data_IF_868234198498
#
_entry.id   IF_868234198498
#
_cell.length_a   1.000
_cell.length_b   1.000
_cell.length_c   1.000
_cell.angle_alpha   90.00
_cell.angle_beta   90.00
_cell.angle_gamma   90.00
#
_symmetry.space_group_name_H-M   'P 1'
#
loop_
_entity.id
_entity.type
_entity.pdbx_description
1 polymer ?
#
# COMPACT_ATOMS: atom_id res chain seq x y z
N UNK A 1 22.21 -1.01 -8.20
CA UNK A 1 21.24 -2.25 -7.98
C UNK A 1 21.99 -3.13 -7.80
N UNK A 2 23.36 -3.99 -8.45
CA UNK A 2 23.74 -5.13 -8.26
C UNK A 2 24.61 -5.28 -6.88
N UNK A 3 25.32 -4.56 -6.25
CA UNK A 3 26.15 -4.76 -5.11
C UNK A 3 24.53 -4.78 -3.70
N UNK A 4 24.02 -4.27 -3.68
CA UNK A 4 22.77 -4.40 -2.76
C UNK A 4 22.19 -5.75 -3.18
N UNK A 5 21.51 -6.32 -4.64
CA UNK A 5 21.12 -7.60 -4.76
C UNK A 5 22.30 -8.70 -4.26
N UNK A 6 23.22 -8.90 -4.39
CA UNK A 6 24.19 -9.14 -3.49
C UNK A 6 23.79 -9.59 -2.28
N UNK A 7 24.12 -8.55 -1.36
CA UNK A 7 24.12 -8.41 0.69
C UNK A 7 22.71 -8.76 0.33
N UNK A 8 21.88 -8.88 -0.34
CA UNK A 8 20.29 -9.18 0.30
C UNK A 8 20.44 -10.91 0.37
N UNK A 9 21.48 -11.57 -0.27
CA UNK A 9 21.43 -12.86 -0.33
C UNK A 9 22.73 -13.47 0.40
N UNK A 10 23.72 -12.90 0.44
CA UNK A 10 24.76 -12.99 1.63
C UNK A 10 24.63 -13.27 2.85
N UNK A 11 25.34 -14.60 3.36
CA UNK A 11 25.12 -14.97 4.85
C UNK A 11 25.38 -14.13 5.84
N UNK A 12 26.41 -13.19 5.53
CA UNK A 12 26.74 -12.25 6.50
C UNK A 12 25.78 -10.96 6.53
N UNK A 13 25.29 -10.86 5.45
CA UNK A 13 24.24 -9.26 5.41
C UNK A 13 22.61 -9.24 5.28
N UNK A 14 22.32 -10.58 4.74
CA UNK A 14 20.91 -11.04 4.74
C UNK A 14 20.09 -10.87 5.94
N UNK A 15 20.42 -10.86 6.93
CA UNK A 15 20.11 -10.66 8.48
C UNK A 15 20.30 -9.54 9.14
N UNK A 16 20.61 -8.78 8.16
CA UNK A 16 21.37 -7.09 9.18
C UNK A 16 20.01 -6.15 8.60
N UNK A 17 19.13 -5.72 9.34
CA UNK A 17 17.72 -4.83 9.51
C UNK A 17 18.37 -3.75 8.52
N UNK A 18 20.02 -3.07 8.69
CA UNK A 18 20.40 -1.86 7.93
C UNK A 18 20.56 -2.45 6.52
N UNK A 19 20.85 -3.47 5.98
CA UNK A 19 20.77 -3.95 4.81
C UNK A 19 19.71 -4.03 3.96
N UNK A 20 18.55 -4.11 4.38
CA UNK A 20 17.03 -4.33 4.28
C UNK A 20 16.96 -2.53 3.84
N UNK A 21 17.06 -1.91 4.95
CA UNK A 21 16.98 -0.65 5.11
C UNK A 21 17.51 0.50 3.90
N UNK A 22 18.91 0.44 3.16
CA UNK A 22 19.28 0.67 2.18
C UNK A 22 19.36 0.14 0.74
N UNK A 23 18.53 -1.55 0.92
CA UNK A 23 17.82 -1.67 -0.09
C UNK A 23 16.61 -0.86 -0.67
N UNK A 24 15.72 -0.41 0.46
CA UNK A 24 14.88 0.43 0.83
C UNK A 24 14.67 1.88 0.37
N UNK A 25 16.28 1.99 0.54
CA UNK A 25 16.55 3.94 0.30
C UNK A 25 16.90 3.93 -1.53
N UNK A 26 17.47 2.95 -2.00
CA UNK A 26 17.80 3.08 -3.07
C UNK A 26 16.56 2.85 -3.90
N UNK A 27 15.62 2.13 -3.67
CA UNK A 27 14.56 1.97 -4.23
C UNK A 27 13.50 3.23 -4.42
N UNK A 28 13.66 4.14 -3.58
CA UNK A 28 13.17 5.27 -3.08
C UNK A 28 13.97 6.26 -4.19
N UNK A 29 15.20 6.29 -4.16
CA UNK A 29 16.18 7.31 -5.15
C UNK A 29 15.70 7.14 -6.29
N UNK A 30 15.80 6.09 -6.79
CA UNK A 30 15.54 5.44 -8.28
C UNK A 30 13.61 5.94 -8.52
N UNK A 31 13.04 5.84 -7.99
CA UNK A 31 11.33 6.36 -7.72
C UNK A 31 11.82 8.19 -7.91
N UNK A 32 12.74 8.78 -6.98
CA UNK A 32 12.58 9.75 -6.81
C UNK A 32 13.03 10.64 -8.44
N UNK A 33 14.38 10.03 -8.58
CA UNK A 33 14.81 9.79 -10.09
C UNK A 33 13.93 10.42 -11.32
N UNK A 34 12.81 9.09 -10.92
CA UNK A 34 12.54 8.76 -12.58
C UNK A 34 10.92 9.56 -12.44
N UNK A 35 10.54 10.19 -11.00
CA UNK A 35 9.66 10.81 -10.74
C UNK A 35 10.01 12.58 -11.85
N UNK A 36 11.13 12.82 -11.17
CA UNK A 36 12.18 14.27 -11.74
C UNK A 36 12.07 14.00 -13.38
N UNK A 37 12.32 12.34 -14.03
CA UNK A 37 12.72 12.28 -15.40
C UNK A 37 10.95 12.50 -15.72
N UNK A 38 10.02 11.99 -15.56
CA UNK A 38 8.64 12.57 -15.99
C UNK A 38 8.07 13.51 -15.75
N UNK A 39 8.56 14.61 -14.70
CA UNK A 39 8.18 16.00 -15.02
C UNK A 39 8.94 16.58 -15.85
N UNK A 40 9.85 16.32 -16.69
CA UNK A 40 10.87 16.59 -17.45
C UNK A 40 10.39 16.36 -18.71
N UNK A 41 9.47 15.70 -18.88
CA UNK A 41 8.85 15.14 -20.60
C UNK A 41 10.24 13.69 -20.86
N UNK A 42 10.70 13.03 -20.05
CA UNK A 42 11.42 12.08 -20.32
C UNK A 42 10.90 10.68 -20.15
N UNK A 43 11.18 10.06 -21.42
CA UNK A 43 10.92 8.80 -21.33
C UNK A 43 10.96 7.92 -19.95
N UNK A 44 10.04 7.43 -19.13
CA UNK A 44 10.68 6.89 -18.30
C UNK A 44 9.75 5.16 -18.41
N UNK A 45 10.17 4.15 -17.90
CA UNK A 45 9.44 2.96 -17.51
C UNK A 45 8.99 2.76 -16.40
N UNK A 46 7.27 3.09 -16.95
CA UNK A 46 6.18 3.22 -15.74
C UNK A 46 6.17 2.10 -14.74
N UNK A 47 6.08 0.76 -15.44
CA UNK A 47 6.16 -0.25 -14.20
C UNK A 47 7.84 -0.74 -13.87
N UNK A 48 8.71 0.00 -13.80
CA UNK A 48 9.88 -0.44 -13.13
C UNK A 48 9.94 0.55 -12.26
N UNK A 49 9.45 1.78 -12.49
CA UNK A 49 9.12 3.39 -11.61
C UNK A 49 8.58 2.22 -10.87
N UNK A 50 7.36 1.96 -11.07
CA UNK A 50 6.42 1.53 -10.19
C UNK A 50 6.61 0.98 -9.17
N UNK A 51 7.13 -0.57 -9.57
CA UNK A 51 7.75 -1.78 -8.92
C UNK A 51 8.94 -1.36 -8.00
N UNK A 52 9.71 -0.36 -8.01
CA UNK A 52 11.03 0.08 -7.19
C UNK A 52 10.22 0.68 -6.32
N UNK A 53 9.05 1.66 -6.41
CA UNK A 53 8.11 2.28 -5.33
C UNK A 53 7.85 1.18 -4.35
N UNK A 54 7.12 -0.13 -4.42
CA UNK A 54 6.81 -0.94 -3.89
C UNK A 54 8.07 -1.95 -2.91
N UNK A 55 8.97 -2.36 -3.66
CA UNK A 55 10.16 -2.62 -3.73
C UNK A 55 10.60 -1.98 -1.99
N UNK A 56 10.81 -0.59 -2.42
CA UNK A 56 11.29 0.31 -1.29
C UNK A 56 10.36 -0.14 0.10
N UNK A 57 9.25 -0.10 0.10
CA UNK A 57 8.25 -0.26 1.25
C UNK A 57 8.51 -1.50 1.29
N UNK A 58 8.82 -2.88 1.26
CA UNK A 58 8.45 -4.01 1.14
C UNK A 58 9.82 -4.16 1.99
N UNK A 59 11.42 -3.95 1.68
CA UNK A 59 12.34 -3.76 2.41
C UNK A 59 12.44 -3.14 3.62
N UNK A 60 11.46 -1.87 3.48
CA UNK A 60 11.87 -1.46 4.95
C UNK A 60 10.69 -1.83 5.79
N UNK A 61 9.71 -2.41 5.41
CA UNK A 61 9.27 -3.60 6.55
C UNK A 61 10.62 -4.49 7.16
N UNK A 62 10.84 -5.28 6.31
CA UNK A 62 11.53 -6.36 6.33
C UNK A 62 12.97 -5.59 7.18
N UNK A 63 13.16 -5.10 6.86
CA UNK A 63 14.19 -3.92 7.75
C UNK A 63 13.37 -3.66 9.13
N UNK A 64 12.28 -3.11 9.47
CA UNK A 64 11.90 -3.14 10.77
C UNK A 64 11.73 -4.71 11.69
N UNK A 65 11.53 -5.30 10.57
CA UNK A 65 11.17 -7.32 11.34
C UNK A 65 12.58 -7.67 11.75
N UNK A 66 13.19 -7.26 11.08
CA UNK A 66 15.19 -7.94 11.93
C UNK A 66 15.63 -6.77 12.51
N UNK A 67 15.18 -5.90 12.91
CA UNK A 67 15.49 -4.84 13.75
C UNK A 67 14.96 -5.30 15.45
N UNK A 68 13.76 -5.90 15.24
CA UNK A 68 12.84 -6.34 16.23
C UNK A 68 13.70 -7.45 16.72
N UNK A 69 14.91 -8.75 15.89
CA UNK A 69 15.22 -9.88 16.55
C UNK A 69 16.31 -9.22 16.99
N UNK A 70 16.48 -9.79 18.53
CA UNK A 70 17.61 -9.24 19.28
C UNK A 70 18.99 -10.18 19.27
N UNK A 71 20.08 -9.27 19.01
CA UNK A 71 21.59 -9.83 19.10
C UNK A 71 22.02 -9.97 20.51
N UNK A 72 22.72 -11.20 20.81
CA UNK A 72 22.79 -10.89 22.81
C UNK A 72 25.00 -10.67 22.53
N UNK A 73 24.80 -10.09 23.36
CA UNK A 73 26.46 -9.62 23.76
C UNK A 73 27.03 -10.57 24.04
N UNK A 74 28.45 -10.63 24.62
CA UNK A 74 29.44 -11.44 25.23
C UNK A 74 29.06 -11.66 26.43
N UNK A 75 27.86 -11.07 27.04
CA UNK A 75 27.58 -11.52 28.44
C UNK A 75 25.77 -12.20 28.22
N UNK A 76 25.69 -12.80 27.47
CA UNK A 76 24.06 -13.39 27.00
C UNK A 76 23.05 -12.11 26.95
N UNK A 77 23.46 -10.38 27.38
CA UNK A 77 22.44 -9.52 27.18
C UNK A 77 21.45 -9.33 25.92
N UNK A 78 20.38 -8.96 25.85
CA UNK A 78 19.89 -8.92 24.74
C UNK A 78 20.36 -7.40 23.88
N UNK A 79 20.28 -7.38 22.47
CA UNK A 79 20.47 -5.76 22.00
C UNK A 79 19.64 -5.74 20.94
N UNK A 80 18.83 -4.64 21.08
CA UNK A 80 17.63 -4.61 19.63
C UNK A 80 18.23 -3.54 19.11
N UNK A 81 18.27 -3.29 17.06
CA UNK A 81 18.49 -2.40 16.32
C UNK A 81 17.33 -1.43 17.00
N UNK A 82 17.51 -0.01 17.59
CA UNK A 82 17.10 1.04 17.83
C UNK A 82 17.48 1.99 16.69
N UNK A 83 18.26 1.95 15.44
CA UNK A 83 18.46 3.24 14.93
C UNK A 83 18.02 2.76 13.54
N UNK A 84 17.70 1.53 13.27
CA UNK A 84 16.70 1.13 11.92
C UNK A 84 15.48 1.59 11.79
N UNK A 85 14.82 1.37 13.00
CA UNK A 85 13.61 2.10 13.07
C UNK A 85 12.88 3.12 13.38
N UNK A 86 14.21 4.23 13.69
CA UNK A 86 14.00 5.33 13.84
C UNK A 86 14.63 6.34 11.89
N UNK A 87 14.84 5.29 11.25
CA UNK A 87 15.48 5.71 9.76
C UNK A 87 14.04 5.47 8.97
N UNK A 88 13.94 4.40 9.19
CA UNK A 88 12.20 3.85 8.48
C UNK A 88 10.91 4.85 8.73
N UNK A 89 11.22 4.73 9.55
CA UNK A 89 9.59 5.38 10.33
C UNK A 89 9.31 6.89 9.41
N UNK A 90 10.25 7.91 9.50
CA UNK A 90 9.90 9.25 9.06
C UNK A 90 9.80 9.18 7.26
N UNK A 91 10.19 7.72 6.40
CA UNK A 91 10.08 7.50 5.12
C UNK A 91 8.61 6.71 5.04
N UNK A 92 8.54 5.91 5.64
CA UNK A 92 7.14 5.75 5.69
C UNK A 92 5.95 6.45 6.02
N UNK A 93 6.36 7.15 6.68
CA UNK A 93 4.93 8.53 7.19
C UNK A 93 5.23 9.42 5.95
N UNK A 94 6.71 9.80 5.12
CA UNK A 94 6.76 10.77 3.83
C UNK A 94 6.32 9.72 2.80
N UNK A 95 5.98 8.53 2.42
CA UNK A 95 5.04 7.89 1.76
C UNK A 95 3.53 8.21 1.81
N UNK A 96 3.03 7.73 2.90
CA UNK A 96 1.80 8.21 3.24
C UNK A 96 1.42 9.95 2.58
N UNK A 97 2.06 10.55 3.26
CA UNK A 97 1.59 12.14 3.43
C UNK A 97 1.91 12.53 2.04
N UNK A 98 3.02 12.43 1.23
CA UNK A 98 3.05 12.82 0.14
C UNK A 98 2.55 12.36 -1.47
N UNK A 99 1.22 11.04 -0.75
CA UNK A 99 0.55 10.43 -2.00
C UNK A 99 1.83 9.66 -2.72
N UNK A 100 2.70 9.18 -2.45
CA UNK A 100 3.92 8.70 -3.92
C UNK A 100 3.31 7.57 -4.27
N UNK A 101 2.47 6.42 -3.14
CA UNK A 101 2.35 5.20 -4.20
C UNK A 101 0.92 5.51 -5.08
N UNK A 102 0.01 6.39 -4.19
CA UNK A 102 -1.12 6.78 -5.24
C UNK A 102 -0.76 7.81 -6.76
N UNK A 103 0.19 8.40 -6.57
CA UNK A 103 0.97 8.81 -7.89
C UNK A 103 1.64 8.06 -8.69
N UNK A 104 2.32 7.24 -8.48
CA UNK A 104 2.44 5.99 -8.80
C UNK A 104 1.64 5.31 -9.20
N UNK A 105 0.03 4.48 -8.59
CA UNK A 105 -0.52 3.48 -9.16
C UNK A 105 -1.35 4.38 -10.26
N UNK A 106 -1.85 5.66 -10.33
CA UNK A 106 -2.69 6.30 -11.24
C UNK A 106 -1.47 6.43 -12.35
N UNK A 107 -0.11 6.19 -12.44
CA UNK A 107 0.63 6.43 -13.85
C UNK A 107 0.52 4.80 -13.86
N UNK A 108 0.57 3.45 -13.08
CA UNK A 108 0.55 2.29 -13.68
C UNK A 108 -1.18 2.11 -14.19
N UNK A 109 -2.07 3.24 -13.86
CA UNK A 109 -3.16 2.95 -14.29
C UNK A 109 -3.18 3.13 -15.73
N UNK A 110 -2.92 4.64 -16.31
CA UNK A 110 -2.54 5.32 -17.30
C UNK A 110 -2.19 4.69 -17.98
N UNK A 111 -0.67 3.83 -17.97
CA UNK A 111 -0.05 2.78 -18.48
C UNK A 111 -1.03 1.38 -19.13
N UNK A 112 -2.24 1.46 -18.53
CA UNK A 112 -2.95 0.15 -19.01
C UNK A 112 -2.80 -1.35 -18.30
N UNK A 113 -1.70 -0.71 -16.57
CA UNK A 113 -1.90 -1.94 -15.84
C UNK A 113 -2.14 -1.47 -14.65
N UNK A 114 -3.89 -2.31 -14.56
CA UNK A 114 -4.91 -1.37 -13.37
C UNK A 114 -4.12 -2.98 -12.17
N UNK A 115 -3.52 -3.90 -12.61
CA UNK A 115 -3.25 -4.76 -11.36
C UNK A 115 -2.26 -4.35 -10.46
N UNK A 116 -1.07 -3.20 -11.05
CA UNK A 116 -0.13 -2.60 -10.64
C UNK A 116 -0.75 -1.01 -9.80
N UNK A 117 -1.72 -0.79 -10.58
CA UNK A 117 -2.35 -0.02 -10.00
C UNK A 117 -3.13 -0.09 -8.34
N UNK A 118 -3.66 -0.98 -8.46
CA UNK A 118 -4.29 -2.03 -7.28
C UNK A 118 -3.26 -1.97 -6.48
N UNK A 119 -2.33 -2.53 -6.25
CA UNK A 119 -1.17 -2.81 -5.37
C UNK A 119 -0.47 -1.64 -5.17
N UNK A 120 -0.68 -0.65 -5.70
CA UNK A 120 0.28 1.00 -4.86
C UNK A 120 -1.31 1.33 -4.02
N UNK A 121 -2.03 1.08 -4.40
CA UNK A 121 -3.16 1.96 -3.86
C UNK A 121 -3.46 1.36 -2.58
N UNK A 122 -3.91 0.02 -2.49
CA UNK A 122 -4.01 -0.83 -1.18
C UNK A 122 -2.62 -1.01 -0.34
N UNK A 123 -1.36 -0.89 -1.00
CA UNK A 123 -0.42 -0.54 -0.20
C UNK A 123 -0.48 0.89 0.60
N UNK A 124 -0.72 1.93 -0.43
CA UNK A 124 -1.17 3.46 0.62
C UNK A 124 -2.42 2.94 1.59
N UNK A 125 -3.13 2.50 1.66
CA UNK A 125 -4.11 2.09 2.43
C UNK A 125 -3.95 1.45 3.33
N UNK A 126 -3.21 0.55 3.33
CA UNK A 126 -2.43 -0.36 4.65
C UNK A 126 -1.59 0.51 5.24
N UNK A 127 -0.79 1.39 4.80
CA UNK A 127 0.43 2.11 5.60
C UNK A 127 0.37 2.17 7.00
N UNK A 128 -1.32 2.60 7.37
CA UNK A 128 -1.49 2.61 8.88
C UNK A 128 -1.55 1.38 9.67
N UNK A 129 -1.46 0.58 9.10
CA UNK A 129 -1.80 -0.95 9.96
C UNK A 129 -0.32 -1.57 9.37
N UNK A 130 0.46 -0.90 8.75
CA UNK A 130 2.12 -1.44 8.80
C UNK A 130 2.71 -2.00 10.34
N UNK A 131 3.42 -2.88 11.34
CA UNK A 131 4.19 -2.95 12.14
C UNK A 131 4.79 -2.11 13.20
N UNK A 132 5.46 -1.64 11.53
CA UNK A 132 6.48 0.26 12.37
C UNK A 132 5.01 0.90 12.85
N UNK A 133 3.66 1.46 12.00
CA UNK A 133 2.93 1.98 12.92
C UNK A 133 2.43 1.36 13.81
N UNK A 134 2.09 0.60 14.10
CA UNK A 134 1.19 -0.51 15.18
C UNK A 134 2.09 0.02 16.40
N UNK A 135 3.25 -0.27 16.63
CA UNK A 135 4.13 -0.01 17.21
C UNK A 135 4.92 1.64 17.86
N UNK A 136 3.92 2.63 16.54
CA UNK A 136 4.63 3.84 16.97
C UNK A 136 3.16 4.37 16.71
N UNK A 137 2.23 4.46 17.65
CA UNK A 137 0.98 4.81 17.56
C UNK A 137 0.80 6.65 17.30
N UNK A 138 1.65 6.90 18.25
CA UNK A 138 1.46 8.57 18.18
C UNK A 138 2.08 8.82 16.61
N UNK A 139 2.69 8.24 16.14
CA UNK A 139 3.27 8.80 14.32
C UNK A 139 1.69 8.32 13.61
N UNK A 140 1.09 6.76 13.96
CA UNK A 140 0.40 6.61 13.23
C UNK A 140 -1.05 7.41 13.52
N UNK A 141 -1.08 7.77 14.79
CA UNK A 141 -2.30 8.66 15.04
C UNK A 141 -2.51 9.92 13.91
N UNK A 142 -0.96 10.18 13.34
CA UNK A 142 -0.71 11.49 12.67
C UNK A 142 -1.02 11.16 10.81
N UNK A 143 -0.91 9.53 10.65
CA UNK A 143 -1.66 9.86 9.17
C UNK A 143 -3.70 9.49 9.32
N UNK A 144 -3.83 10.69 8.37
CA UNK A 144 -5.26 10.82 8.83
C UNK A 144 -6.01 10.13 7.33
N UNK A 145 -7.04 9.02 8.31
CA UNK A 145 -8.19 8.54 7.52
C UNK A 145 -9.24 9.38 7.05
N UNK A 146 -9.28 10.35 6.08
CA UNK A 146 -10.28 10.82 5.73
C UNK A 146 -10.94 10.55 4.65
N UNK A 147 -11.67 11.97 4.10
CA UNK A 147 -12.27 11.44 2.39
C UNK A 147 -11.69 10.67 1.38
N UNK A 148 -10.07 11.39 1.53
CA UNK A 148 -8.80 10.82 0.37
C UNK A 148 -8.67 9.14 0.84
N UNK A 149 -8.36 9.40 1.69
CA UNK A 149 -8.27 7.67 1.95
C UNK A 149 -9.22 6.86 1.51
N UNK A 150 -10.19 6.98 1.75
CA UNK A 150 -11.85 6.01 1.84
C UNK A 150 -11.76 6.32 -0.49
N UNK A 151 -11.75 7.41 -0.34
CA UNK A 151 -11.21 7.53 -2.26
C UNK A 151 -10.33 6.29 -2.73
N UNK A 152 -8.80 6.22 -1.67
CA UNK A 152 -7.70 5.50 -2.28
C UNK A 152 -8.48 4.13 -2.12
N UNK A 153 -9.27 3.90 -1.14
CA UNK A 153 -10.06 2.42 -0.64
C UNK A 153 -11.00 1.88 -1.91
N UNK A 154 -11.64 2.94 -2.28
CA UNK A 154 -12.48 2.89 -3.78
C UNK A 154 -11.97 2.50 -4.98
N UNK A 155 -10.66 3.18 -5.08
CA UNK A 155 -10.04 2.99 -6.43
C UNK A 155 -9.32 2.21 -6.60
N UNK A 156 -8.73 2.01 -5.25
CA UNK A 156 -7.98 0.05 -5.01
C UNK A 156 -8.93 -0.96 -5.67
N UNK A 157 -10.37 -0.87 -4.69
CA UNK A 157 -11.27 -2.03 -5.36
C UNK A 157 -11.56 -2.09 -6.36
N UNK A 158 -12.02 -0.87 -7.51
CA UNK A 158 -12.05 -0.60 -8.91
C UNK A 158 -10.78 -0.73 -9.64
N UNK A 159 -9.62 -0.84 -9.15
CA UNK A 159 -8.64 -1.14 -9.76
C UNK A 159 -8.50 -2.66 -9.69
N UNK A 160 -8.76 -3.52 -9.30
CA UNK A 160 -8.52 -4.70 -8.47
C UNK A 160 -10.37 -5.21 -9.46
N UNK A 161 -11.04 -5.20 -10.00
CA UNK A 161 -11.87 -5.31 -10.66
C UNK A 161 -11.63 -5.22 -12.15
N UNK A 162 -10.81 -4.47 -12.23
CA UNK A 162 -10.08 -3.95 -14.02
C UNK A 162 -8.98 -5.13 -14.31
N UNK A 163 -8.67 -5.42 -12.77
CA UNK A 163 -7.44 -6.28 -13.02
C UNK A 163 -7.90 -7.86 -12.81
N UNK A 164 -9.27 -8.07 -13.21
CA UNK A 164 -9.99 -9.48 -12.82
C UNK A 164 -9.77 -10.12 -11.35
N UNK A 165 -9.02 -9.21 -10.77
CA UNK A 165 -9.10 -9.71 -8.93
C UNK A 165 -9.98 -9.91 -8.18
N UNK A 166 -10.76 -10.50 -8.45
CA UNK A 166 -12.61 -10.60 -7.89
C UNK A 166 -12.64 -11.01 -6.65
N UNK A 167 -11.84 -12.02 -5.69
CA UNK A 167 -11.92 -11.25 -4.61
C UNK A 167 -10.71 -10.57 -3.98
N UNK A 168 -10.04 -10.04 -4.39
CA UNK A 168 -9.55 -8.17 -3.68
C UNK A 168 -10.64 -7.66 -4.09
N UNK A 169 -10.66 -7.53 -5.15
CA UNK A 169 -11.75 -6.11 -5.11
C UNK A 169 -13.07 -6.48 -4.35
N UNK A 170 -13.91 -7.56 -4.32
CA UNK A 170 -14.65 -7.49 -2.81
C UNK A 170 -14.56 -7.50 -1.67
N UNK A 171 -13.52 -7.79 -1.17
CA UNK A 171 -12.76 -7.82 0.45
C UNK A 171 -12.30 -6.18 0.10
N UNK A 172 -11.56 -5.57 -0.70
CA UNK A 172 -11.38 -4.18 -0.91
C UNK A 172 -12.68 -3.10 -0.58
N UNK A 173 -13.69 -3.11 -1.61
CA UNK A 173 -14.93 -2.47 -1.66
C UNK A 173 -15.77 -2.87 -0.74
N UNK A 174 -15.33 -3.97 0.15
CA UNK A 174 -16.41 -3.87 1.22
C UNK A 174 -15.86 -3.37 2.51
N UNK A 175 -15.04 -2.99 2.79
CA UNK A 175 -14.11 -2.17 3.97
C UNK A 175 -15.14 -1.13 3.81
N UNK A 176 -15.16 -0.44 2.29
CA UNK A 176 -15.76 0.97 2.36
C UNK A 176 -17.48 0.94 3.41
N UNK A 177 -17.97 -0.13 3.18
CA UNK A 177 -19.33 -0.56 3.87
C UNK A 177 -19.14 -0.73 5.37
N UNK A 178 -17.97 -0.84 6.11
CA UNK A 178 -17.47 -0.79 6.95
C UNK A 178 -16.55 0.25 7.81
N UNK A 179 -15.83 0.64 7.61
CA UNK A 179 -14.75 1.65 7.53
C UNK A 179 -15.17 2.97 7.45
N UNK A 180 -16.19 3.75 6.55
CA UNK A 180 -16.23 4.92 6.56
C UNK A 180 -16.98 5.23 7.19
N UNK A 181 -16.21 6.52 8.22
CA UNK A 181 -16.11 7.32 9.06
C UNK A 181 -17.41 8.78 8.76
N UNK A 182 -17.48 8.92 7.31
CA UNK A 182 -18.66 9.73 6.88
C UNK A 182 -19.47 9.91 5.62
N UNK A 183 -20.93 8.55 5.45
CA UNK A 183 -20.98 7.87 5.30
C UNK A 183 -21.53 9.28 3.82
N UNK A 184 -22.22 10.08 4.00
CA UNK A 184 -22.99 11.00 3.08
C UNK A 184 -22.04 11.64 2.52
N UNK A 185 -20.71 11.80 2.85
CA UNK A 185 -19.98 12.55 2.11
C UNK A 185 -19.02 11.73 0.75
N UNK A 186 -19.41 10.63 1.38
CA UNK A 186 -18.67 9.40 0.69
C UNK A 186 -19.62 8.66 -0.20
N UNK A 187 -21.34 8.97 0.10
CA UNK A 187 -22.37 8.32 -0.60
C UNK A 187 -22.21 7.70 -2.58
N UNK A 188 -21.44 8.65 -2.85
CA UNK A 188 -21.32 7.93 -4.08
C UNK A 188 -20.38 7.01 -4.53
N UNK A 189 -19.06 6.89 -3.81
CA UNK A 189 -18.13 5.90 -3.85
C UNK A 189 -18.32 5.00 -3.04
N UNK A 190 -19.16 4.45 -2.05
CA UNK A 190 -19.96 3.50 -0.92
C UNK A 190 -21.10 2.84 -2.16
N UNK A 191 -22.25 3.99 -2.84
CA UNK A 191 -22.82 3.39 -4.08
C UNK A 191 -21.85 2.65 -5.29
N UNK A 192 -21.12 2.52 -5.55
CA UNK A 192 -20.62 2.33 -6.88
C UNK A 192 -19.26 1.19 -6.13
N UNK A 193 -19.31 1.47 -4.97
CA UNK A 193 -18.75 0.04 -4.66
C UNK A 193 -19.37 -1.21 -4.48
N UNK A 194 -20.72 -0.80 -3.98
CA UNK A 194 -21.32 -2.16 -4.19
C UNK A 194 -22.29 -2.19 -5.67
N UNK A 195 -22.00 -1.12 -6.65
CA UNK A 195 -22.86 -1.60 -7.99
C UNK A 195 -21.13 -2.65 -8.32
N UNK A 196 -20.11 -2.39 -8.05
CA UNK A 196 -19.40 -3.13 -8.48
C UNK A 196 -18.73 -4.78 -8.12
N UNK A 197 -19.17 -4.41 -6.54
CA UNK A 197 -19.43 -6.32 -5.77
C UNK A 197 -21.09 -6.43 -6.36
N UNK A 198 -21.63 -6.05 -7.27
CA UNK A 198 -22.74 -6.98 -7.59
C UNK A 198 -22.32 -7.41 -8.70
N UNK A 199 -21.82 -6.94 -9.80
CA UNK A 199 -21.17 -6.98 -11.05
C UNK A 199 -20.20 -7.97 -11.13
N UNK A 200 -19.65 -8.05 -10.03
CA UNK A 200 -18.78 -9.35 -9.97
C UNK A 200 -19.41 -10.62 -9.67
N UNK A 201 -20.63 -11.03 -8.71
CA UNK A 201 -21.20 -11.73 -8.68
C UNK A 201 -22.00 -12.16 -9.58
N UNK A 202 -23.09 -11.24 -10.46
CA UNK A 202 -23.22 -11.66 -11.80
C UNK A 202 -22.42 -12.29 -12.42
N UNK A 203 -21.23 -11.71 -12.80
CA UNK A 203 -20.47 -11.95 -13.52
C UNK A 203 -19.49 -13.75 -12.95
N UNK A 204 -19.92 -14.28 -11.94
CA UNK A 204 -19.47 -15.37 -11.30
C UNK A 204 -21.00 -16.15 -11.02
N UNK A 205 -22.14 -15.80 -11.44
CA UNK A 205 -23.63 -16.53 -11.48
C UNK A 205 -24.03 -16.94 -9.89
N UNK A 206 -23.68 -15.79 -9.51
CA UNK A 206 -24.06 -15.57 -7.67
C UNK A 206 -25.05 -15.04 -7.81
N UNK A 207 -26.27 -14.75 -8.31
CA UNK A 207 -26.99 -13.89 -7.98
C UNK A 207 -28.02 -13.31 -6.71
N UNK A 208 -27.62 -14.17 -5.85
CA UNK A 208 -28.21 -14.35 -4.85
C UNK A 208 -27.29 -13.11 -3.83
N UNK A 209 -26.01 -13.18 -3.61
CA UNK A 209 -24.64 -12.07 -3.51
C UNK A 209 -25.21 -10.57 -4.38
N UNK A 210 -25.13 -10.63 -5.40
CA UNK A 210 -25.08 -9.82 -6.38
C UNK A 210 -26.44 -8.99 -5.68
N UNK A 211 -27.66 -9.29 -5.60
CA UNK A 211 -28.91 -9.06 -5.04
C UNK A 211 -28.89 -8.23 -3.52
N UNK A 212 -28.18 -8.88 -2.44
CA UNK A 212 -27.29 -8.66 -1.48
C UNK A 212 -26.56 -7.82 -1.03
N UNK A 213 -25.58 -7.14 -2.30
CA UNK A 213 -24.70 -6.11 -2.33
C UNK A 213 -25.31 -4.94 -3.18
N UNK A 214 -26.45 -5.00 -3.64
CA UNK A 214 -27.06 -3.60 -4.09
C UNK A 214 -28.49 -3.37 -2.70
N UNK A 215 -29.04 -4.38 -2.37
CA UNK A 215 -29.37 -3.79 -0.65
C UNK A 215 -28.94 -3.08 0.40
N UNK A 216 -27.33 -3.71 0.27
CA UNK A 216 -26.71 -2.97 1.44
C UNK A 216 -26.91 -1.45 0.53
N UNK A 217 -26.72 -1.08 -0.49
CA UNK A 217 -26.42 0.39 -0.74
C UNK A 217 -27.81 1.30 -0.59
N UNK A 218 -28.80 0.53 -0.68
CA UNK A 218 -30.68 1.12 -0.32
C UNK A 218 -30.56 1.01 1.48
N UNK A 219 -30.19 0.17 2.02
CA UNK A 219 -30.07 0.34 3.45
C UNK A 219 -29.00 0.85 3.80
N UNK A 220 -28.07 1.53 3.61
CA UNK A 220 -26.90 2.54 4.10
C UNK A 220 -27.09 4.18 3.87
N UNK A 221 -27.99 4.32 2.38
CA UNK A 221 -28.69 5.67 2.06
C UNK A 221 -30.33 5.69 1.73
N UNK A 222 -30.90 5.23 2.51
CA UNK A 222 -32.74 5.47 2.19
C UNK A 222 -33.29 7.18 1.99
N UNK A 223 -33.57 6.50 1.06
CA UNK A 223 -33.95 8.15 0.70
C UNK A 223 -35.26 8.78 1.37
#
# INVERSE_FOLDING_TARGET
RVAISDALQDEETKDQANTWYVAGYIGYKEFDTNNLNRQMGRNIDVDAWGASVMESLNYWEKAYELALVPTYDKKGKAKYDTRTPKLILPKVTEYYNNSVLISAGFNAYEANNPSLAYDMFIAHVNIPELKIMQDYPEEAAKLLRDTSYYTCLYYAGRFAYEAERYEEAIATLERMNTEHANANALRKEVIYANEYIYQIYIEQGDTVKAVESIKKSIDLFPE
#
